data_IF_283784216697
#
_entry.id   IF_283784216697
#
_cell.length_a   1.000
_cell.length_b   1.000
_cell.length_c   1.000
_cell.angle_alpha   90.00
_cell.angle_beta   90.00
_cell.angle_gamma   90.00
#
_symmetry.space_group_name_H-M   'P 1'
#
loop_
_entity.id
_entity.type
_entity.pdbx_description
1 polymer ?
#
# COMPACT_ATOMS: atom_id res chain seq x y z
N UNK A 1 -13.40 -8.80 -34.17
CA UNK A 1 -13.21 -7.06 -32.92
C UNK A 1 -12.72 -8.03 -31.87
N UNK A 2 -10.82 -6.87 -31.70
CA UNK A 2 -10.68 -7.56 -30.85
C UNK A 2 -10.18 -6.58 -29.66
N UNK A 3 -11.00 -6.81 -28.62
CA UNK A 3 -11.15 -5.57 -27.64
C UNK A 3 -9.46 -5.71 -26.63
N UNK A 4 -9.14 -5.10 -27.33
CA UNK A 4 -7.48 -4.69 -26.61
C UNK A 4 -7.75 -4.46 -25.57
N UNK A 5 -7.85 -5.02 -24.02
CA UNK A 5 -7.48 -4.60 -22.99
C UNK A 5 -6.28 -3.75 -22.86
N UNK A 6 -6.52 -2.55 -22.13
CA UNK A 6 -5.60 -1.73 -22.12
C UNK A 6 -4.86 -2.23 -20.33
N UNK A 7 -3.64 -3.29 -21.04
CA UNK A 7 -3.40 -3.55 -19.89
C UNK A 7 -2.29 -2.83 -19.14
N UNK A 8 -2.77 -1.24 -18.91
CA UNK A 8 -1.72 -0.83 -17.55
C UNK A 8 -0.67 -1.49 -17.10
N UNK A 9 0.48 -0.37 -16.67
CA UNK A 9 1.37 -1.37 -16.26
C UNK A 9 1.59 -1.79 -14.66
N UNK A 10 1.67 -2.35 -13.90
CA UNK A 10 1.21 -3.40 -12.82
C UNK A 10 1.92 -1.61 -11.90
N UNK A 11 0.93 -1.70 -10.89
CA UNK A 11 1.57 -0.60 -9.90
C UNK A 11 1.39 -1.78 -8.69
N UNK A 12 3.15 -1.74 -8.09
CA UNK A 12 3.12 -2.76 -7.65
C UNK A 12 3.27 -1.89 -5.68
N UNK A 13 2.45 -2.52 -4.81
CA UNK A 13 2.28 -1.71 -3.27
C UNK A 13 3.00 -3.20 -2.61
N UNK A 14 3.59 -2.43 -1.19
CA UNK A 14 4.29 -2.92 -0.25
C UNK A 14 2.95 -2.31 1.25
N UNK A 15 3.36 -3.48 1.93
CA UNK A 15 2.17 -2.89 3.56
C UNK A 15 3.79 -3.25 4.41
N UNK A 16 3.32 -2.10 5.61
CA UNK A 16 4.03 -2.65 6.96
C UNK A 16 2.90 -2.64 8.54
N UNK A 17 2.46 -4.00 8.31
CA UNK A 17 1.36 -4.59 9.36
C UNK A 17 2.10 -5.55 10.33
N UNK A 18 2.05 -5.13 11.73
CA UNK A 18 2.17 -6.39 12.55
C UNK A 18 0.93 -7.28 13.03
N UNK A 19 -0.25 -7.46 11.55
CA UNK A 19 -1.00 -8.76 11.73
C UNK A 19 -0.76 -8.87 10.21
N UNK A 20 -0.24 -9.57 9.60
CA UNK A 20 -0.20 -9.79 8.06
C UNK A 20 -1.69 -10.57 7.66
N UNK A 21 -2.10 -10.74 8.26
CA UNK A 21 -3.54 -11.64 7.53
C UNK A 21 -4.63 -10.65 7.50
N UNK A 22 -4.43 -9.80 8.51
CA UNK A 22 -5.51 -8.29 8.59
C UNK A 22 -4.88 -7.70 7.33
N UNK A 23 -3.78 -7.38 7.12
CA UNK A 23 -3.01 -6.36 5.79
C UNK A 23 -3.44 -6.94 5.13
N UNK A 24 -3.17 -8.35 4.33
CA UNK A 24 -3.52 -9.38 3.30
C UNK A 24 -4.89 -9.13 3.14
N UNK A 25 -5.72 -9.08 3.84
CA UNK A 25 -7.36 -8.60 3.71
C UNK A 25 -7.83 -7.24 3.46
N UNK A 26 -7.48 -6.49 3.90
CA UNK A 26 -7.65 -5.38 3.96
C UNK A 26 -7.05 -5.07 2.27
N UNK A 27 -5.81 -5.44 2.43
CA UNK A 27 -5.36 -5.17 0.59
C UNK A 27 -5.82 -5.98 -0.56
N UNK A 28 -6.08 -6.96 -0.34
CA UNK A 28 -7.15 -8.08 -1.39
C UNK A 28 -8.23 -7.04 -1.58
N UNK A 29 -9.28 -6.35 -0.97
CA UNK A 29 -10.53 -5.79 -0.75
C UNK A 29 -10.33 -4.42 -1.60
N UNK A 30 -9.31 -3.38 -1.48
CA UNK A 30 -8.89 -2.40 -1.89
C UNK A 30 -8.11 -2.41 -3.31
N UNK A 31 -7.38 -3.75 -3.53
CA UNK A 31 -7.31 -4.50 -4.87
C UNK A 31 -8.50 -4.82 -5.94
N UNK A 32 -9.11 -5.18 -5.29
CA UNK A 32 -10.19 -5.74 -5.75
C UNK A 32 -11.14 -5.04 -6.38
N UNK A 33 -11.36 -3.75 -5.41
CA UNK A 33 -11.84 -2.67 -5.27
C UNK A 33 -12.06 -1.23 -6.24
N UNK A 34 -10.72 -1.52 -6.21
CA UNK A 34 -10.17 -0.52 -7.42
C UNK A 34 -9.55 -0.88 -8.88
N UNK A 35 -10.14 -1.72 -9.28
CA UNK A 35 -9.02 -2.92 -10.34
C UNK A 35 -10.21 -2.21 -11.34
N UNK A 36 -10.66 -1.57 -11.37
CA UNK A 36 -11.64 -1.03 -12.80
C UNK A 36 -10.75 0.11 -13.17
N UNK A 37 -9.76 0.81 -11.99
CA UNK A 37 -9.44 2.48 -12.07
C UNK A 37 -7.76 1.86 -12.42
N UNK A 38 -6.93 1.11 -11.60
CA UNK A 38 -5.79 0.94 -11.35
C UNK A 38 -5.41 -0.65 -11.31
N UNK A 39 -4.39 -0.85 -11.97
CA UNK A 39 -3.92 -2.42 -12.06
C UNK A 39 -2.74 -3.17 -10.49
N UNK A 40 -3.70 -2.80 -9.88
CA UNK A 40 -2.56 -2.67 -8.23
C UNK A 40 -2.41 -4.19 -7.94
N UNK A 41 -1.10 -4.57 -7.25
CA UNK A 41 -0.17 -5.76 -7.33
C UNK A 41 0.52 -5.31 -5.92
N UNK A 42 0.26 -6.41 -4.76
CA UNK A 42 0.46 -6.31 -3.47
C UNK A 42 1.26 -7.52 -3.55
N UNK A 43 2.96 -6.94 -3.35
CA UNK A 43 4.41 -7.79 -3.25
C UNK A 43 4.26 -8.21 -1.66
N UNK A 44 4.36 -7.87 -1.26
CA UNK A 44 5.06 -8.68 -0.17
C UNK A 44 4.44 -7.05 1.49
N UNK A 45 4.47 -7.96 2.85
CA UNK A 45 4.26 -7.45 4.29
C UNK A 45 5.32 -7.61 5.22
N UNK A 46 5.86 -6.54 5.52
CA UNK A 46 6.71 -6.39 6.62
C UNK A 46 6.00 -6.39 8.17
N UNK A 47 6.39 -7.04 8.97
CA UNK A 47 5.40 -6.76 10.18
C UNK A 47 7.00 -5.64 11.39
N UNK A 48 7.61 -5.39 10.93
CA UNK A 48 9.49 -4.87 11.70
C UNK A 48 9.68 -3.47 10.93
N UNK A 49 10.63 -2.72 10.73
CA UNK A 49 11.04 -1.72 10.80
C UNK A 49 12.49 -2.52 9.84
N UNK A 50 13.06 -3.19 10.59
CA UNK A 50 14.26 -3.71 9.80
C UNK A 50 14.22 -4.91 8.71
N UNK A 51 12.76 -5.37 8.90
CA UNK A 51 11.91 -6.28 7.91
C UNK A 51 11.69 -5.53 6.66
N UNK A 52 11.32 -4.35 6.94
CA UNK A 52 11.01 -3.65 5.60
C UNK A 52 12.68 -3.00 4.74
N UNK A 53 13.38 -2.74 5.45
CA UNK A 53 14.53 -2.57 4.92
C UNK A 53 14.92 -3.77 3.62
N UNK A 54 15.68 -4.75 4.63
CA UNK A 54 15.42 -6.48 3.69
C UNK A 54 14.16 -6.63 3.05
N UNK A 55 13.47 -6.38 2.95
CA UNK A 55 12.15 -6.76 2.18
C UNK A 55 12.30 -5.88 0.96
N UNK A 56 12.27 -4.02 0.67
CA UNK A 56 12.79 -3.19 -0.09
C UNK A 56 14.41 -3.59 -1.01
N UNK A 57 15.01 -4.05 -0.47
CA UNK A 57 16.31 -4.68 -1.06
C UNK A 57 15.77 -5.75 -1.69
N UNK A 58 15.33 -7.06 -1.42
CA UNK A 58 15.38 -8.13 -1.80
C UNK A 58 14.22 -7.89 -3.00
N UNK A 59 13.25 -6.98 -3.59
CA UNK A 59 12.71 -6.82 -4.37
C UNK A 59 12.99 -6.65 -5.70
N UNK A 60 13.14 -7.63 -6.64
CA UNK A 60 13.36 -7.44 -8.22
C UNK A 60 12.74 -6.20 -9.00
N UNK A 61 11.38 -5.61 -8.30
CA UNK A 61 10.77 -4.41 -8.72
C UNK A 61 10.57 -3.88 -7.50
N UNK A 62 10.97 -2.67 -7.80
CA UNK A 62 10.45 -1.56 -6.76
C UNK A 62 8.83 -0.89 -6.86
N UNK A 63 8.63 -0.42 -5.67
CA UNK A 63 7.12 -0.84 -5.59
C UNK A 63 6.85 0.44 -5.87
N UNK A 64 6.01 0.71 -5.93
CA UNK A 64 5.61 2.71 -6.05
C UNK A 64 4.91 3.10 -5.01
N UNK A 65 4.06 2.19 -4.39
CA UNK A 65 2.77 2.33 -3.20
C UNK A 65 3.45 1.60 -1.47
N UNK A 66 3.76 2.49 -0.42
CA UNK A 66 3.82 1.47 1.03
C UNK A 66 3.03 1.90 1.94
N UNK A 67 2.24 1.35 2.35
CA UNK A 67 1.22 1.17 3.06
C UNK A 67 1.14 0.81 4.48
N UNK A 68 1.58 2.05 5.71
CA UNK A 68 1.57 1.83 7.05
C UNK A 68 0.75 1.49 7.91
N UNK A 69 0.54 1.17 8.34
CA UNK A 69 -1.09 0.42 9.31
C UNK A 69 -1.08 1.31 10.38
N UNK A 70 -2.57 1.21 10.39
CA UNK A 70 -2.78 2.03 11.86
C UNK A 70 -2.59 1.14 13.28
N UNK A 71 -1.43 0.53 13.36
CA UNK A 71 -1.20 -0.44 14.58
C UNK A 71 0.02 0.50 15.37
N UNK A 72 0.56 0.96 14.33
CA UNK A 72 1.89 2.02 14.67
C UNK A 72 1.46 3.17 14.84
N UNK A 73 2.10 3.53 15.92
CA UNK A 73 1.90 5.08 16.64
C UNK A 73 2.60 5.84 15.42
N UNK A 74 2.30 7.23 15.57
CA UNK A 74 2.90 8.48 14.31
C UNK A 74 4.09 8.56 14.42
N UNK A 75 5.10 8.06 15.68
CA UNK A 75 6.62 8.06 15.29
C UNK A 75 6.79 6.76 14.46
N UNK A 76 6.50 5.81 14.85
CA UNK A 76 7.18 4.39 14.20
C UNK A 76 6.46 4.66 12.60
N UNK A 77 5.45 4.87 12.55
CA UNK A 77 5.05 5.69 10.65
C UNK A 77 6.05 6.49 10.21
N UNK A 78 6.28 7.92 11.11
CA UNK A 78 7.42 8.47 10.64
C UNK A 78 8.80 7.74 10.07
N UNK A 79 9.16 7.21 10.70
CA UNK A 79 10.44 6.28 10.72
C UNK A 79 10.19 5.39 9.43
N UNK A 80 9.19 4.71 10.02
CA UNK A 80 8.96 3.66 8.34
C UNK A 80 8.65 4.57 6.58
N UNK A 81 7.97 5.61 6.77
CA UNK A 81 7.85 6.26 5.67
C UNK A 81 9.03 6.99 5.68
N UNK A 82 9.70 7.23 6.21
CA UNK A 82 11.69 8.01 6.16
C UNK A 82 12.29 7.39 5.23
N UNK A 83 12.11 5.54 6.10
CA UNK A 83 13.07 4.91 5.32
C UNK A 83 12.80 4.15 4.02
N UNK A 84 11.05 3.93 3.83
CA UNK A 84 11.03 3.86 2.51
C UNK A 84 11.41 4.98 1.21
N UNK A 85 11.06 6.03 1.73
CA UNK A 85 11.57 7.62 0.60
C UNK A 85 12.98 7.75 0.89
N UNK A 86 13.93 7.16 1.76
CA UNK A 86 15.35 7.28 1.71
C UNK A 86 15.97 5.91 0.54
N UNK A 87 15.45 4.80 1.00
CA UNK A 87 15.63 3.73 0.09
C UNK A 87 15.27 3.93 -1.57
N UNK A 88 14.09 4.13 -1.66
CA UNK A 88 13.05 4.44 -3.21
C UNK A 88 12.16 6.09 -3.08
N UNK A 89 13.42 7.14 -3.61
CA UNK A 89 13.03 8.31 -3.61
C UNK A 89 11.88 8.78 -3.99
N UNK A 90 11.05 7.86 -5.34
CA UNK A 90 9.73 8.18 -5.52
C UNK A 90 9.07 7.68 -5.31
N UNK A 91 8.88 6.69 -4.28
CA UNK A 91 7.66 6.17 -3.60
C UNK A 91 6.53 6.55 -2.82
N UNK A 92 5.62 6.80 -3.06
CA UNK A 92 4.42 7.20 -2.63
C UNK A 92 4.33 6.89 -1.43
N UNK A 93 3.58 7.52 0.10
CA UNK A 93 3.37 6.84 1.10
C UNK A 93 2.40 6.83 1.57
N UNK A 94 1.67 5.74 2.13
CA UNK A 94 -0.22 6.23 3.20
C UNK A 94 0.41 5.64 4.20
N UNK A 95 -0.05 6.54 5.21
CA UNK A 95 -0.44 6.23 6.70
C UNK A 95 -1.67 6.08 7.07
N UNK A 96 -1.68 4.69 7.58
CA UNK A 96 -3.71 4.41 7.84
C UNK A 96 -3.73 5.32 9.52
N UNK A 97 -4.24 6.75 9.48
CA UNK A 97 -4.67 7.08 10.79
C UNK A 97 -3.97 5.80 12.20
N UNK A 98 -3.60 6.37 12.96
CA UNK A 98 -4.19 5.26 14.33
C UNK A 98 -5.01 5.01 14.86
N UNK A 99 -5.87 4.17 15.27
CA UNK A 99 -6.96 3.81 16.14
C UNK A 99 -7.91 3.68 14.77
N UNK A 100 -8.07 3.74 13.40
CA UNK A 100 -9.05 4.15 12.61
C UNK A 100 -9.60 2.71 12.41
N UNK A 101 -8.86 1.72 13.02
CA UNK A 101 -9.51 0.35 12.30
C UNK A 101 -10.59 -0.22 13.73
N UNK A 102 -9.74 0.20 14.90
CA UNK A 102 -10.06 0.31 15.81
C UNK A 102 -11.88 0.72 16.46
N UNK A 103 -12.04 1.94 16.23
CA UNK A 103 -12.71 3.12 16.27
C UNK A 103 -14.16 3.02 15.43
N UNK A 104 -13.90 2.39 14.19
CA UNK A 104 -14.55 2.66 12.76
C UNK A 104 -14.61 1.13 12.10
N UNK A 105 -13.66 0.28 12.11
CA UNK A 105 -13.96 -0.59 11.83
C UNK A 105 -13.06 -0.84 10.10
N UNK A 106 -13.19 -1.78 9.07
CA UNK A 106 -12.37 -2.39 8.61
C UNK A 106 -12.40 -1.40 7.29
N UNK A 107 -13.56 -1.16 7.18
CA UNK A 107 -14.66 -0.79 6.01
C UNK A 107 -13.79 0.88 5.43
N UNK A 108 -13.98 1.88 6.91
CA UNK A 108 -13.29 3.11 6.76
C UNK A 108 -12.34 2.96 6.68
N UNK A 109 -11.37 2.03 6.94
CA UNK A 109 -9.60 1.83 6.33
C UNK A 109 -9.33 1.79 5.23
N UNK A 110 -10.82 0.47 4.35
CA UNK A 110 -10.75 0.50 2.88
C UNK A 110 -11.11 1.89 2.21
N UNK A 111 -11.80 2.45 2.69
CA UNK A 111 -12.44 3.62 2.16
C UNK A 111 -11.15 4.90 2.02
N UNK A 112 -10.66 4.90 3.33
CA UNK A 112 -9.41 5.70 3.35
C UNK A 112 -8.74 5.68 2.25
N UNK A 113 -8.23 4.35 2.51
CA UNK A 113 -7.41 3.40 1.51
C UNK A 113 -7.40 4.09 -0.17
N UNK A 114 -8.91 4.05 -0.43
CA UNK A 114 -9.02 4.16 -1.80
C UNK A 114 -9.18 5.60 -1.82
N UNK A 115 -9.74 6.29 -1.08
CA UNK A 115 -9.37 8.23 -1.29
C UNK A 115 -7.87 8.68 -1.56
N UNK A 116 -7.12 7.89 -0.44
CA UNK A 116 -5.64 8.04 -0.28
C UNK A 116 -5.06 8.07 -1.93
N UNK A 117 -5.44 6.28 -2.79
CA UNK A 117 -4.55 5.98 -3.48
C UNK A 117 -5.38 6.75 -4.84
N UNK A 118 -6.59 7.47 -4.86
CA UNK A 118 -6.98 8.24 -5.89
C UNK A 118 -6.41 9.58 -5.80
N UNK A 119 -6.15 9.92 -4.90
CA UNK A 119 -5.29 11.11 -4.70
C UNK A 119 -3.82 11.17 -4.72
N UNK A 120 -3.12 10.16 -5.18
CA UNK A 120 -1.90 10.19 -5.85
C UNK A 120 -1.67 9.64 -6.87
N UNK A 121 -0.86 10.71 -7.55
CA UNK A 121 -0.83 10.50 -9.27
C UNK A 121 -0.02 9.21 -9.66
N UNK A 122 -0.64 8.12 -9.83
CA UNK A 122 -0.59 6.98 -10.55
C UNK A 122 -1.08 6.33 -12.01
N UNK A 123 -0.99 5.67 -12.66
CA UNK A 123 -1.10 5.61 -13.61
C UNK A 123 -2.72 5.03 -13.80
N UNK A 124 -3.75 5.19 -14.38
CA UNK A 124 -4.54 4.50 -14.26
C UNK A 124 -5.33 4.08 -15.96
N UNK A 125 -6.20 3.32 -15.70
CA UNK A 125 -6.66 2.25 -16.82
C UNK A 125 -6.81 3.40 -18.26
N UNK A 126 -7.27 4.28 -17.64
CA UNK A 126 -7.31 6.00 -19.39
C UNK A 126 -8.72 5.33 -19.69
#
# INVERSE_FOLDING_TARGET
MSTSALSTAPIYIVSVNNTPEVAKKLVDILIKGMSAEFNLVHLANSNTLEGLEFLLESLVVAPQVLICSSQWTSTQQKEVLGLAKTMIPDIKTIAIPPGLNATKGGDAVVEFLREQIIGLDLPSHT
#
